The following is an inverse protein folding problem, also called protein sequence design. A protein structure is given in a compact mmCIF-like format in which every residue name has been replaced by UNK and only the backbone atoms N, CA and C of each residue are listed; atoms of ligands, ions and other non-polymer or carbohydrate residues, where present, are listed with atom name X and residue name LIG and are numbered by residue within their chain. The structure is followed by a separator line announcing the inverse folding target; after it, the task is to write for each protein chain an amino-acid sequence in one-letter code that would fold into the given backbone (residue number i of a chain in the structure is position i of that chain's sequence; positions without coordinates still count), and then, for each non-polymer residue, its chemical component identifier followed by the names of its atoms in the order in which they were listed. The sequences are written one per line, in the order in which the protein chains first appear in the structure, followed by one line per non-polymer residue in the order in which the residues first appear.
data_IF_792858564866
#
_entry.id   IF_792858564866
#
_cell.length_a   1.000
_cell.length_b   1.000
_cell.length_c   1.000
_cell.angle_alpha   90.00
_cell.angle_beta   90.00
_cell.angle_gamma   90.00
#
_symmetry.space_group_name_H-M   'P 1'
#
loop_
_entity.id
_entity.type
_entity.pdbx_description
1 polymer ?
#
# COMPACT_ATOMS: atom_id res chain seq x y z
N UNK A 1 -6.96 -11.32 -21.79
CA UNK A 1 -7.22 -11.40 -20.13
C UNK A 1 -7.30 -9.74 -19.24
N UNK A 2 -8.35 -9.12 -19.60
CA UNK A 2 -8.27 -7.69 -18.91
C UNK A 2 -7.99 -7.85 -17.11
N UNK A 3 -7.38 -7.34 -16.79
CA UNK A 3 -7.15 -7.50 -15.28
C UNK A 3 -8.24 -6.97 -14.36
N UNK A 4 -8.89 -7.59 -13.54
CA UNK A 4 -9.96 -7.39 -12.73
C UNK A 4 -9.99 -5.53 -12.34
N UNK A 5 -10.69 -4.94 -12.31
CA UNK A 5 -10.73 -3.24 -11.69
C UNK A 5 -11.24 -3.69 -10.15
N UNK A 6 -10.67 -2.86 -9.43
CA UNK A 6 -10.57 -2.52 -7.73
C UNK A 6 -11.08 -0.86 -7.66
N UNK A 7 -12.09 -0.82 -7.11
CA UNK A 7 -11.59 0.65 -6.18
C UNK A 7 -10.53 1.21 -5.19
N UNK A 8 -9.95 2.27 -5.49
CA UNK A 8 -8.71 2.36 -4.34
C UNK A 8 -9.35 1.98 -2.96
N UNK A 9 -9.99 2.24 -2.27
CA UNK A 9 -10.88 1.58 -1.22
C UNK A 9 -10.23 0.37 -0.91
N UNK A 10 -10.79 -0.64 -1.94
CA UNK A 10 -10.91 -1.97 -1.95
C UNK A 10 -8.81 -2.43 -1.54
N UNK A 11 -8.68 -1.69 -2.67
CA UNK A 11 -6.71 -1.94 -2.87
C UNK A 11 -6.14 -1.50 -1.74
N UNK A 12 -6.46 -0.29 -0.41
CA UNK A 12 -6.12 0.16 0.56
C UNK A 12 -6.58 -0.80 1.33
N UNK A 13 -7.56 -1.82 1.74
CA UNK A 13 -8.02 -2.74 2.35
C UNK A 13 -7.22 -4.13 2.11
N UNK A 14 -7.27 -4.41 1.11
CA UNK A 14 -6.18 -5.37 0.94
C UNK A 14 -4.69 -5.25 1.02
N UNK A 15 -4.23 -3.92 0.51
CA UNK A 15 -2.54 -3.45 0.94
C UNK A 15 -2.44 -3.57 2.61
N UNK A 16 -3.42 -2.82 3.60
CA UNK A 16 -3.69 -3.23 4.74
C UNK A 16 -3.35 -4.66 5.42
N UNK A 17 -4.03 -5.61 5.01
CA UNK A 17 -4.29 -6.91 5.06
C UNK A 17 -3.33 -7.54 4.75
N UNK A 18 -2.44 -7.54 4.09
CA UNK A 18 -0.88 -8.11 3.34
C UNK A 18 -0.05 -7.32 4.05
N UNK A 19 -0.13 -6.16 4.64
CA UNK A 19 0.79 -5.61 5.66
C UNK A 19 1.16 -6.51 7.17
N UNK A 20 -0.03 -6.36 7.69
CA UNK A 20 -0.73 -7.24 9.11
C UNK A 20 0.82 -8.82 8.88
N UNK A 21 0.40 -8.64 7.41
CA UNK A 21 1.43 -10.40 7.50
C UNK A 21 2.05 -10.22 7.75
N UNK A 22 2.99 -9.31 7.18
CA UNK A 22 4.23 -8.93 6.81
C UNK A 22 5.46 -8.29 7.29
N UNK A 23 4.75 -7.09 8.14
CA UNK A 23 5.45 -6.29 8.47
C UNK A 23 4.37 -5.68 9.88
N UNK A 24 5.38 -5.61 11.17
CA UNK A 24 5.03 -4.89 12.16
C UNK A 24 4.89 -3.63 11.79
N UNK A 25 4.11 -2.93 11.32
CA UNK A 25 3.87 -1.59 10.86
C UNK A 25 3.48 -0.40 11.95
N UNK A 26 4.04 0.36 12.03
CA UNK A 26 3.36 0.98 13.55
C UNK A 26 1.74 1.95 12.98
N UNK A 27 1.62 1.86 14.34
CA UNK A 27 0.31 2.20 14.49
C UNK A 27 0.32 4.02 13.68
N UNK A 28 -0.26 4.47 13.11
CA UNK A 28 -0.51 6.20 12.68
C UNK A 28 0.03 5.94 11.20
N UNK A 29 0.05 4.99 10.75
CA UNK A 29 0.46 4.74 9.41
C UNK A 29 -0.69 5.34 8.27
N UNK A 30 -0.59 6.24 7.63
CA UNK A 30 -1.89 6.04 6.52
C UNK A 30 -1.48 5.63 5.37
N UNK A 31 -2.18 5.00 4.78
CA UNK A 31 -1.93 4.25 3.20
C UNK A 31 -2.80 4.78 2.06
N UNK A 32 -2.66 5.61 1.21
CA UNK A 32 -3.09 6.81 -0.12
C UNK A 32 -2.90 5.44 -1.00
N UNK A 33 -3.65 5.27 -2.11
CA UNK A 33 -3.37 5.01 -3.31
C UNK A 33 -3.76 5.87 -4.37
N UNK A 34 -2.74 5.77 -5.54
CA UNK A 34 -3.02 7.07 -6.71
C UNK A 34 -2.75 6.42 -7.81
N UNK A 35 -4.11 6.84 -9.19
CA UNK A 35 -3.25 6.27 -9.79
C UNK A 35 -2.46 6.93 -10.79
N UNK A 36 -1.68 6.43 -11.20
CA UNK A 36 -0.21 7.03 -12.15
C UNK A 36 -0.23 6.29 -13.11
N UNK A 37 -0.69 7.06 -14.56
CA UNK A 37 -1.02 6.32 -15.64
C UNK A 37 -2.21 5.28 -15.62
N UNK A 38 -1.09 4.23 -16.05
CA UNK A 38 -1.52 2.64 -15.98
C UNK A 38 -1.75 1.92 -15.04
N UNK A 39 -0.95 2.31 -14.08
CA UNK A 39 -0.64 1.81 -12.83
C UNK A 39 -0.88 2.36 -11.40
N UNK A 40 -1.34 1.29 -10.16
CA UNK A 40 -1.70 1.73 -9.06
C UNK A 40 -0.72 2.42 -8.14
N UNK A 41 0.21 3.25 -7.70
CA UNK A 41 1.33 4.12 -6.63
C UNK A 41 0.37 3.70 -4.98
N UNK A 42 1.29 3.36 -4.59
CA UNK A 42 0.75 2.96 -3.56
C UNK A 42 2.15 3.91 -2.48
N UNK A 43 1.03 4.81 -1.40
CA UNK A 43 2.05 5.84 -0.47
C UNK A 43 1.67 5.22 0.78
N UNK A 44 2.80 5.28 1.57
CA UNK A 44 2.54 5.87 3.31
C UNK A 44 2.93 7.16 3.03
N UNK A 45 2.01 7.95 4.19
CA UNK A 45 1.78 9.05 4.93
C UNK A 45 1.60 8.31 6.31
N UNK A 46 2.64 9.14 7.51
CA UNK A 46 2.50 9.61 8.65
C UNK A 46 2.72 10.48 9.39
N UNK A 47 2.48 11.10 10.85
CA UNK A 47 3.54 12.25 11.47
C UNK A 47 4.73 11.74 11.82
N UNK A 48 5.70 12.84 11.69
CA UNK A 48 6.72 12.64 12.02
C UNK A 48 7.69 11.86 13.37
N UNK A 49 6.72 11.99 14.33
CA UNK A 49 6.26 10.65 15.67
C UNK A 49 6.44 9.70 14.96
N UNK A 50 5.33 9.19 14.29
CA UNK A 50 5.13 7.75 13.67
C UNK A 50 6.42 7.65 12.74
N UNK A 51 7.15 8.06 11.79
CA UNK A 51 7.94 7.99 11.05
C UNK A 51 9.68 7.93 11.65
N UNK A 52 9.36 8.31 13.18
CA UNK A 52 10.61 8.25 13.70
C UNK A 52 10.71 6.74 14.65
N UNK A 53 9.11 5.96 14.35
CA UNK A 53 9.57 4.92 15.15
C UNK A 53 9.91 3.86 14.30
N UNK A 54 11.24 2.91 15.41
CA UNK A 54 11.35 1.88 14.37
C UNK A 54 10.08 0.68 13.75
N UNK A 55 10.09 0.43 12.57
CA UNK A 55 9.36 -0.54 11.47
C UNK A 55 8.99 0.22 10.92
N UNK A 56 8.91 2.05 11.00
CA UNK A 56 8.27 2.64 9.95
C UNK A 56 9.20 2.38 8.45
N UNK A 57 10.42 2.47 8.06
CA UNK A 57 11.09 2.01 6.99
C UNK A 57 11.33 0.76 6.81
N UNK A 58 10.86 -0.11 7.17
CA UNK A 58 10.59 -1.52 6.78
C UNK A 58 9.23 -2.05 6.31
N UNK A 59 7.81 -0.91 7.27
CA UNK A 59 7.05 -0.85 6.61
C UNK A 59 6.25 -0.32 5.18
N UNK A 60 7.09 0.77 4.95
CA UNK A 60 7.40 1.70 3.44
C UNK A 60 7.55 0.23 2.62
N UNK A 61 8.94 -0.17 2.86
CA UNK A 61 9.31 -1.19 1.79
C UNK A 61 8.59 -2.40 1.75
N UNK A 62 7.69 -3.09 2.62
CA UNK A 62 6.72 -3.94 2.11
C UNK A 62 5.49 -3.67 1.43
N UNK A 63 4.79 -2.03 1.78
CA UNK A 63 4.02 -1.70 0.85
C UNK A 63 4.25 -1.37 -0.28
N UNK A 64 5.69 -0.86 -0.93
CA UNK A 64 6.04 -0.68 -2.39
C UNK A 64 5.76 -2.64 -3.18
N UNK A 65 6.36 -3.41 -2.69
CA UNK A 65 6.02 -5.15 -2.57
C UNK A 65 4.97 -5.31 -2.60
N UNK A 66 4.05 -4.69 -1.55
CA UNK A 66 2.83 -5.65 -1.71
C UNK A 66 1.94 -4.31 -2.76
N UNK A 67 2.62 -3.28 -3.42
CA UNK A 67 1.90 -2.28 -4.53
C UNK A 67 2.15 -3.30 -5.81
N UNK A 68 3.09 -3.40 -5.79
CA UNK A 68 3.53 -4.16 -7.45
C UNK A 68 3.19 -4.72 -7.28
N UNK A 69 2.69 -5.88 -6.31
CA UNK A 69 1.76 -7.27 -6.50
C UNK A 69 0.60 -7.28 -6.92
N UNK A 70 0.31 -6.00 -6.29
CA UNK A 70 -1.53 -5.86 -6.34
C UNK A 70 -1.45 -5.28 -8.04
N UNK A 71 -0.55 -3.95 -8.34
CA UNK A 71 -0.59 -3.71 -9.50
C UNK A 71 -0.46 -4.74 -10.75
N UNK A 72 0.13 -5.53 -10.49
CA UNK A 72 0.60 -7.10 -11.64
C UNK A 72 -1.06 -7.81 -11.51
N UNK A 73 -1.79 -7.40 -10.19
CA UNK A 73 -3.01 -8.40 -10.16
C UNK A 73 -4.54 -7.63 -11.00
N UNK A 74 -4.59 -6.19 -10.88
CA UNK A 74 -5.63 -5.17 -10.84
C UNK A 74 -5.36 -4.24 -11.80
N UNK A 75 -6.22 -4.14 -12.60
CA UNK A 75 -6.47 -2.97 -13.90
C UNK A 75 -6.39 -1.28 -12.88
N UNK A 76 -5.80 -0.38 -13.36
CA UNK A 76 -6.39 1.18 -13.24
C UNK A 76 -7.88 1.00 -13.66
N UNK A 77 -8.85 1.68 -13.27
CA UNK A 77 -10.08 1.33 -13.65
C UNK A 77 -11.16 2.92 -14.02
#
# INVERSE_FOLDING_TARGET
MSKPVKSEAELIAMARAELKVHADCPDGIEISVVRDGDIWEFRASADAATVAKPGYPECVAMLVQVGDHLGKQYAVG
#
